data_IF_398222083440
#
_entry.id   IF_398222083440
#
_cell.length_a   1.000
_cell.length_b   1.000
_cell.length_c   1.000
_cell.angle_alpha   90.00
_cell.angle_beta   90.00
_cell.angle_gamma   90.00
#
_symmetry.space_group_name_H-M   'P 1'
#
loop_
_entity.id
_entity.type
_entity.pdbx_description
1 polymer ?
#
# COMPACT_ATOMS: atom_id res chain seq x y z
N UNK A 1 12.13 4.52 23.12
CA UNK A 1 11.86 4.85 22.89
C UNK A 1 10.90 5.63 22.89
N UNK A 2 10.58 5.58 23.56
CA UNK A 2 9.50 6.13 24.10
C UNK A 2 9.40 7.59 22.86
N UNK A 3 10.33 7.50 22.11
CA UNK A 3 10.75 9.07 21.11
C UNK A 3 9.55 8.16 20.33
N UNK A 4 8.89 7.51 20.17
CA UNK A 4 7.82 7.47 18.60
C UNK A 4 6.44 7.94 19.79
N UNK A 5 5.92 9.06 19.64
CA UNK A 5 5.01 9.47 20.08
C UNK A 5 3.77 9.92 19.46
N UNK A 6 2.80 10.19 19.59
CA UNK A 6 1.66 10.77 18.99
C UNK A 6 1.99 12.31 18.35
N UNK A 7 3.14 13.03 19.15
CA UNK A 7 3.45 13.68 18.56
C UNK A 7 3.81 14.43 17.27
N UNK A 8 5.08 13.20 16.99
CA UNK A 8 6.17 12.77 15.90
C UNK A 8 5.02 12.62 15.08
N UNK A 9 4.23 11.89 15.15
CA UNK A 9 2.89 11.44 14.11
C UNK A 9 2.05 12.48 13.83
N UNK A 10 1.40 12.89 14.66
CA UNK A 10 0.74 13.89 14.64
C UNK A 10 1.44 15.21 13.75
N UNK A 11 2.77 15.62 14.07
CA UNK A 11 3.57 16.38 12.99
C UNK A 11 3.63 16.43 11.52
N UNK A 12 4.10 15.08 11.66
CA UNK A 12 3.86 14.28 10.11
C UNK A 12 3.30 14.40 9.27
N UNK A 13 1.66 14.41 9.82
CA UNK A 13 0.67 14.50 8.76
C UNK A 13 0.24 15.57 8.49
N UNK A 14 0.78 16.83 9.74
CA UNK A 14 0.15 18.23 9.46
C UNK A 14 1.18 18.74 8.91
N UNK A 15 2.38 18.23 8.42
CA UNK A 15 3.25 18.95 7.51
C UNK A 15 3.41 18.68 6.14
N UNK A 16 3.93 20.13 5.31
CA UNK A 16 3.47 19.92 4.00
C UNK A 16 3.87 18.51 3.48
N UNK A 17 4.34 17.74 3.47
CA UNK A 17 5.22 16.12 2.99
C UNK A 17 3.76 15.85 3.26
N UNK A 18 3.69 15.45 4.41
CA UNK A 18 2.36 14.74 5.50
C UNK A 18 1.22 15.13 4.75
N UNK A 19 1.32 16.24 4.17
CA UNK A 19 -0.46 16.28 3.86
C UNK A 19 -0.39 15.70 2.64
N UNK A 20 0.63 16.20 1.73
CA UNK A 20 0.72 15.65 0.25
C UNK A 20 0.56 14.08 0.47
N UNK A 21 1.13 13.89 0.71
CA UNK A 21 1.43 11.73 1.22
C UNK A 21 0.03 11.61 1.17
N UNK A 22 -0.42 11.93 2.50
CA UNK A 22 -2.11 11.43 2.94
C UNK A 22 -3.07 11.75 1.28
N UNK A 23 -2.84 12.95 0.82
CA UNK A 23 -3.85 13.27 -0.36
C UNK A 23 -3.61 12.10 -1.45
N UNK A 24 -2.27 12.20 -1.79
CA UNK A 24 -2.39 11.30 -2.95
C UNK A 24 -2.71 9.60 -2.28
N UNK A 25 -2.17 9.29 -0.90
CA UNK A 25 -2.38 7.76 -0.99
C UNK A 25 -4.15 7.65 -0.58
N UNK A 26 -4.46 8.30 -0.24
CA UNK A 26 -5.81 8.28 -0.28
C UNK A 26 -6.71 8.66 -1.87
N UNK A 27 -6.50 9.39 -2.40
CA UNK A 27 -7.00 8.95 -3.43
C UNK A 27 -6.69 7.98 -4.81
N UNK A 28 -5.55 7.40 -4.52
CA UNK A 28 -4.74 5.90 -4.74
C UNK A 28 -5.72 4.91 -4.91
N UNK A 29 -5.75 4.61 -3.18
CA UNK A 29 -6.88 4.07 -2.72
C UNK A 29 -8.07 4.03 -2.71
N UNK A 30 -8.88 4.98 -2.97
CA UNK A 30 -10.15 5.10 -3.61
C UNK A 30 -10.50 4.67 -4.55
N UNK A 31 -9.81 5.12 -5.60
CA UNK A 31 -9.39 5.14 -6.92
C UNK A 31 -9.83 6.56 -7.81
N UNK A 32 -9.46 7.17 -7.15
CA UNK A 32 -9.11 8.73 -7.35
C UNK A 32 -8.05 8.85 -8.88
N UNK A 33 -7.03 8.05 -8.64
CA UNK A 33 -5.98 7.97 -9.57
C UNK A 33 -5.97 6.04 -10.00
N UNK A 34 -5.81 6.15 -11.20
CA UNK A 34 -6.03 4.91 -12.21
C UNK A 34 -4.80 4.42 -12.09
N UNK A 35 -4.99 3.15 -12.16
CA UNK A 35 -3.39 2.17 -12.35
C UNK A 35 -2.77 2.86 -13.37
N UNK A 36 -1.86 2.76 -13.10
CA UNK A 36 -0.40 3.29 -14.31
C UNK A 36 -0.46 4.73 -14.50
N UNK A 37 -1.46 5.55 -13.94
CA UNK A 37 -1.79 7.14 -13.81
C UNK A 37 -0.23 7.39 -13.48
N UNK A 38 -0.27 8.72 -14.37
CA UNK A 38 0.85 9.56 -14.26
C UNK A 38 0.67 10.49 -13.45
N UNK A 39 1.54 10.97 -12.50
CA UNK A 39 1.47 11.92 -11.14
C UNK A 39 2.67 12.58 -11.25
N UNK A 40 2.17 14.40 -11.65
CA UNK A 40 3.22 15.02 -11.95
C UNK A 40 3.74 15.98 -10.75
N UNK A 41 4.82 16.05 -10.40
CA UNK A 41 5.08 16.99 -9.29
C UNK A 41 4.65 18.21 -9.22
N UNK A 42 4.67 19.19 -10.38
CA UNK A 42 4.08 20.32 -10.58
C UNK A 42 2.53 20.44 -10.18
N UNK A 43 1.85 19.43 -11.40
CA UNK A 43 0.45 19.72 -11.16
C UNK A 43 -0.06 19.72 -9.71
N UNK A 44 0.67 18.55 -9.15
CA UNK A 44 0.00 18.03 -7.70
C UNK A 44 0.14 19.29 -6.80
N UNK A 45 1.83 20.09 -6.66
CA UNK A 45 1.90 21.25 -6.34
C UNK A 45 1.14 22.44 -6.28
N UNK A 46 1.14 22.59 -7.61
CA UNK A 46 -0.27 23.50 -7.87
C UNK A 46 -1.54 23.71 -7.42
N UNK A 47 -2.18 22.45 -7.67
CA UNK A 47 -3.70 21.86 -6.70
C UNK A 47 -3.17 22.21 -5.21
N UNK A 48 -2.29 21.55 -4.69
CA UNK A 48 -1.88 21.96 -3.06
C UNK A 48 -1.20 22.69 -2.73
N UNK A 49 -1.09 23.71 -3.62
CA UNK A 49 -0.43 25.25 -2.93
C UNK A 49 0.70 25.19 -2.19
N UNK A 50 1.62 23.67 -3.09
CA UNK A 50 2.77 23.77 -2.10
C UNK A 50 4.00 23.91 -3.48
N UNK A 51 5.41 23.62 -2.23
CA UNK A 51 6.16 23.88 -4.00
C UNK A 51 6.48 22.25 -4.07
N UNK A 52 7.65 22.30 -4.97
CA UNK A 52 8.01 20.79 -5.91
C UNK A 52 8.89 19.65 -4.58
N UNK A 53 9.24 20.47 -3.12
CA UNK A 53 10.24 19.74 -2.37
C UNK A 53 9.34 18.98 -1.67
N UNK A 54 8.10 19.71 -0.85
CA UNK A 54 6.94 18.03 -0.39
C UNK A 54 6.71 17.62 -1.00
N UNK A 55 6.05 17.82 -2.30
CA UNK A 55 5.68 16.36 -3.17
C UNK A 55 6.82 15.78 -3.52
N UNK A 56 7.74 16.00 -4.04
CA UNK A 56 8.80 15.11 -4.30
C UNK A 56 9.19 14.15 -2.91
N UNK A 57 9.32 14.87 -1.84
CA UNK A 57 9.67 13.51 -0.54
C UNK A 57 8.16 12.72 -0.40
N UNK A 58 7.31 13.44 -0.90
CA UNK A 58 6.25 12.51 -0.80
C UNK A 58 6.01 11.40 -1.60
N UNK A 59 6.02 11.88 -2.75
CA UNK A 59 6.11 10.62 -3.39
C UNK A 59 7.83 9.88 -3.50
N UNK A 60 8.43 9.74 -2.79
CA UNK A 60 9.35 8.95 -2.24
C UNK A 60 8.83 8.03 -1.36
N UNK A 61 8.00 8.24 -0.01
CA UNK A 61 7.54 7.01 0.83
C UNK A 61 6.83 6.86 -0.17
N UNK A 62 5.56 7.13 -0.81
CA UNK A 62 5.02 6.50 -1.61
C UNK A 62 5.26 5.17 -1.87
N UNK A 63 6.88 5.43 -2.68
CA UNK A 63 7.32 4.49 -3.62
C UNK A 63 7.81 3.54 -2.67
N UNK A 64 8.47 3.82 -1.43
CA UNK A 64 8.82 2.85 -0.69
C UNK A 64 7.76 2.02 -0.41
N UNK A 65 6.62 2.39 -0.39
CA UNK A 65 5.46 1.24 -0.10
C UNK A 65 4.99 1.07 -1.03
N UNK A 66 5.27 0.90 -1.97
CA UNK A 66 4.54 -0.12 -3.34
C UNK A 66 3.87 0.85 -3.72
N UNK A 67 3.32 2.33 -3.28
CA UNK A 67 1.89 3.04 -4.14
C UNK A 67 2.35 3.61 -5.30
N UNK A 68 3.27 3.55 -5.69
CA UNK A 68 3.77 4.53 -7.06
C UNK A 68 5.23 4.19 -7.41
N UNK A 69 5.43 3.67 -8.34
CA UNK A 69 7.23 3.74 -9.19
C UNK A 69 7.49 4.65 -9.68
N UNK A 70 9.09 5.41 -9.58
CA UNK A 70 9.77 6.38 -9.82
C UNK A 70 10.81 5.83 -11.27
N UNK A 71 10.32 6.52 -12.44
CA UNK A 71 10.95 5.93 -13.07
C UNK A 71 11.42 7.21 -13.66
N UNK A 72 13.80 6.77 -14.00
CA UNK A 72 14.44 8.17 -14.23
C UNK A 72 13.69 8.94 -15.35
N UNK A 73 13.72 9.97 -15.37
CA UNK A 73 13.77 10.53 -16.53
C UNK A 73 12.20 10.57 -17.06
N UNK A 74 11.55 9.48 -16.80
CA UNK A 74 9.90 9.58 -17.42
C UNK A 74 8.72 10.04 -16.24
N UNK A 75 8.90 10.00 -14.85
CA UNK A 75 8.31 10.28 -13.99
C UNK A 75 7.78 9.56 -13.20
N UNK A 76 6.51 9.83 -12.24
CA UNK A 76 6.03 8.63 -11.29
C UNK A 76 4.68 8.23 -11.95
N UNK A 77 4.51 7.18 -11.72
CA UNK A 77 3.06 6.36 -12.11
C UNK A 77 2.47 5.55 -10.91
N UNK A 78 0.74 5.82 -10.66
CA UNK A 78 0.62 4.90 -9.70
C UNK A 78 0.89 3.35 -9.84
N UNK A 79 1.44 2.43 -9.49
CA UNK A 79 1.77 0.99 -9.35
C UNK A 79 0.20 0.11 -9.50
N UNK A 80 0.41 -0.11 -10.49
CA UNK A 80 -0.80 -1.20 -10.96
C UNK A 80 -1.13 -2.61 -10.78
N UNK A 81 -2.14 -3.72 -10.70
CA UNK A 81 -2.18 -4.79 -10.25
C UNK A 81 -1.42 -5.15 -11.92
N UNK A 82 -1.06 -6.29 -11.87
CA UNK A 82 -0.74 -6.66 -13.12
C UNK A 82 -1.09 -7.93 -13.12
N UNK A 83 -1.42 -8.85 -14.49
CA UNK A 83 -2.00 -10.17 -14.26
C UNK A 83 -0.66 -10.76 -13.79
N UNK A 84 0.10 -11.00 -13.59
CA UNK A 84 1.41 -12.12 -13.16
C UNK A 84 0.80 -11.84 -11.83
N UNK A 85 0.84 -10.29 -10.73
CA UNK A 85 0.30 -10.30 -9.66
C UNK A 85 -0.99 -10.77 -8.96
N UNK A 86 -1.88 -11.34 -10.31
CA UNK A 86 -2.90 -11.98 -9.92
C UNK A 86 -1.94 -13.46 -9.80
N UNK A 87 -1.73 -13.84 -10.33
CA UNK A 87 -1.37 -15.35 -10.58
C UNK A 87 -0.69 -15.95 -9.56
N UNK A 88 0.25 -14.83 -8.71
CA UNK A 88 1.30 -15.00 -8.00
C UNK A 88 0.13 -15.45 -6.02
N UNK A 89 -0.86 -14.45 -6.79
CA UNK A 89 -1.34 -14.33 -5.02
C UNK A 89 -2.36 -15.76 -5.25
N UNK A 90 -3.33 -16.28 -6.44
CA UNK A 90 -3.79 -17.79 -6.61
C UNK A 90 -3.40 -18.04 -6.54
N UNK A 91 -1.98 -18.28 -6.65
CA UNK A 91 -0.76 -19.38 -7.03
C UNK A 91 -0.54 -19.91 -5.16
N UNK A 92 -0.31 -18.55 -4.67
CA UNK A 92 -0.20 -18.73 -3.47
C UNK A 92 -1.49 -19.24 -2.26
N UNK A 93 -2.31 -18.66 -2.73
CA UNK A 93 -3.63 -19.43 -2.12
C UNK A 93 -3.64 -20.40 -2.24
N UNK A 94 -3.70 -21.33 -3.49
CA UNK A 94 -3.78 -22.75 -3.76
C UNK A 94 -3.35 -23.58 -3.27
N UNK A 95 -1.54 -23.09 -2.96
CA UNK A 95 -0.48 -23.70 -2.00
C UNK A 95 -1.18 -23.71 -0.30
N UNK A 96 -1.62 -22.37 0.12
CA UNK A 96 -1.82 -22.48 1.22
C UNK A 96 -3.07 -23.20 1.53
N UNK A 97 -4.00 -23.66 0.78
CA UNK A 97 -5.14 -24.48 0.74
C UNK A 97 -4.87 -25.81 0.81
N UNK A 98 -3.78 -26.07 0.16
CA UNK A 98 -3.13 -27.51 -0.38
C UNK A 98 -2.53 -27.66 0.97
N UNK A 99 -1.89 -27.33 1.59
CA UNK A 99 -1.20 -27.29 3.22
C UNK A 99 -2.54 -27.43 3.83
N UNK A 100 -3.19 -26.84 4.36
CA UNK A 100 -4.02 -26.53 5.16
C UNK A 100 -5.25 -28.35 5.17
N UNK A 101 -5.08 -28.70 3.67
CA UNK A 101 -6.09 -30.08 3.39
C UNK A 101 -5.45 -30.89 3.86
N UNK A 102 -3.63 -30.81 3.26
CA UNK A 102 -2.64 -32.09 3.88
C UNK A 102 -3.21 -32.15 5.68
N UNK A 103 -3.17 -31.06 6.18
CA UNK A 103 -2.68 -30.48 7.46
C UNK A 103 -4.19 -31.34 8.55
N UNK A 104 -5.57 -31.03 7.74
CA UNK A 104 -6.66 -31.52 8.34
C UNK A 104 -6.60 -32.65 8.10
N UNK A 105 -6.08 -33.67 7.46
CA UNK A 105 -6.13 -34.96 7.08
C UNK A 105 -5.24 -35.98 7.90
N UNK A 106 -3.94 -35.28 8.49
CA UNK A 106 -3.57 -35.43 9.38
C UNK A 106 -3.55 -35.32 10.98
N UNK A 107 -4.59 -34.24 11.22
CA UNK A 107 -5.10 -34.13 12.17
C UNK A 107 -6.44 -33.38 12.60
N UNK A 108 -7.17 -34.60 12.18
CA UNK A 108 -8.51 -34.55 11.91
C UNK A 108 -9.18 -33.83 13.50
N UNK A 109 -8.30 -34.05 14.53
CA UNK A 109 -9.16 -33.44 15.47
C UNK A 109 -8.79 -31.83 15.94
N UNK A 110 -7.75 -31.48 15.54
CA UNK A 110 -7.29 -30.24 15.32
C UNK A 110 -7.92 -29.07 14.40
N UNK A 111 -8.99 -30.15 14.01
CA UNK A 111 -9.60 -28.90 12.71
C UNK A 111 -10.39 -28.78 13.01
N UNK A 112 -10.93 -29.33 14.23
CA UNK A 112 -12.68 -28.53 14.73
C UNK A 112 -12.08 -27.76 15.60
N UNK A 113 -11.09 -27.47 16.30
CA UNK A 113 -10.72 -26.68 17.17
C UNK A 113 -10.17 -25.83 16.53
N UNK A 114 -9.89 -25.44 15.04
CA UNK A 114 -9.20 -24.85 14.43
C UNK A 114 -10.66 -23.97 13.62
N UNK A 115 -11.65 -24.72 13.83
CA UNK A 115 -12.80 -24.09 12.76
C UNK A 115 -13.71 -23.29 13.82
N UNK A 116 -13.87 -23.51 14.98
CA UNK A 116 -14.25 -22.72 16.33
C UNK A 116 -13.70 -21.62 16.27
N UNK A 117 -12.15 -21.65 16.43
CA UNK A 117 -11.68 -20.12 16.25
C UNK A 117 -11.89 -19.39 15.04
N UNK A 118 -12.20 -19.62 13.90
CA UNK A 118 -11.72 -18.70 12.98
C UNK A 118 -13.63 -18.67 13.09
N UNK A 119 -14.46 -19.37 13.48
CA UNK A 119 -16.14 -19.31 13.49
C UNK A 119 -16.31 -18.47 14.85
N UNK A 120 -15.53 -18.27 15.87
CA UNK A 120 -15.72 -17.57 17.07
C UNK A 120 -15.22 -15.99 16.71
#
# INVERSE_FOLDING_TARGET
MANYDVKTEVSDKFSLRGRVYHKIRDDILSGVYRDNEELREVAIGEELGVSRTPVREAFRQLELEGLIQIIPNKGAYVTGITVKDVQDIYMMRSKLEGLAARWATEHITDVRVLAQLVEG
#
